data_IF_419918572108
#
_entry.id   IF_419918572108
#
_cell.length_a   1.000
_cell.length_b   1.000
_cell.length_c   1.000
_cell.angle_alpha   90.00
_cell.angle_beta   90.00
_cell.angle_gamma   90.00
#
_symmetry.space_group_name_H-M   'P 1'
#
loop_
_entity.id
_entity.type
_entity.pdbx_description
1 polymer ?
#
# COMPACT_ATOMS: atom_id res chain seq x y z
N UNK A 1 70.78 28.22 -0.84
CA UNK A 1 69.61 28.10 0.40
C UNK A 1 70.28 27.82 1.08
N UNK A 2 69.84 29.13 2.88
CA UNK A 2 70.24 29.21 4.22
C UNK A 2 69.37 27.43 4.98
N UNK A 3 70.85 27.01 5.49
CA UNK A 3 70.14 25.80 6.35
C UNK A 3 69.24 26.42 7.14
N UNK A 4 68.57 27.28 7.51
CA UNK A 4 67.66 27.81 8.21
C UNK A 4 66.19 27.91 7.52
N UNK A 5 66.37 27.63 6.26
CA UNK A 5 65.26 27.81 5.04
C UNK A 5 65.16 26.62 5.23
N UNK A 6 65.65 25.60 4.78
CA UNK A 6 65.64 24.42 4.99
C UNK A 6 64.88 23.47 6.03
N UNK A 7 65.48 23.79 7.08
CA UNK A 7 64.53 23.49 8.43
C UNK A 7 63.23 23.76 8.20
N UNK A 8 62.71 24.87 8.10
CA UNK A 8 61.73 25.38 8.02
C UNK A 8 60.68 24.78 6.88
N UNK A 9 61.24 24.50 5.93
CA UNK A 9 60.14 23.49 4.68
C UNK A 9 60.24 22.08 5.55
N UNK A 10 60.86 21.19 5.63
CA UNK A 10 60.98 19.83 6.86
C UNK A 10 60.20 20.25 7.71
N UNK A 11 60.16 21.08 8.67
CA UNK A 11 59.52 21.52 9.77
C UNK A 11 57.66 21.70 9.15
N UNK A 12 57.10 22.25 8.01
CA UNK A 12 55.89 22.46 7.29
C UNK A 12 55.59 21.11 7.02
N UNK A 13 56.67 20.26 6.25
CA UNK A 13 56.47 19.24 5.61
C UNK A 13 55.70 18.36 6.89
N UNK A 14 56.33 18.08 7.96
CA UNK A 14 55.83 17.03 8.66
C UNK A 14 54.40 17.97 9.41
N UNK A 15 54.46 18.82 10.02
CA UNK A 15 53.08 20.01 10.04
C UNK A 15 51.91 19.37 9.22
N UNK A 16 52.20 18.98 8.00
CA UNK A 16 51.51 18.97 6.89
C UNK A 16 50.77 17.51 7.20
N UNK A 17 51.88 16.52 7.24
CA UNK A 17 51.63 15.08 6.87
C UNK A 17 50.73 15.18 8.53
N UNK A 18 50.94 15.32 9.83
CA UNK A 18 50.23 15.50 11.06
C UNK A 18 49.17 15.82 10.51
N UNK A 19 49.45 16.95 10.23
CA UNK A 19 47.05 17.63 9.54
C UNK A 19 46.30 16.75 8.56
N UNK A 20 47.14 16.07 7.62
CA UNK A 20 46.65 14.79 6.73
C UNK A 20 45.65 13.95 7.96
N UNK A 21 46.85 13.57 8.68
CA UNK A 21 46.39 12.09 9.34
C UNK A 21 45.46 12.69 10.22
N UNK A 22 45.18 13.91 11.03
CA UNK A 22 44.46 14.08 11.63
C UNK A 22 42.77 13.97 11.46
N UNK A 23 42.96 14.94 10.13
CA UNK A 23 42.06 15.00 8.70
C UNK A 23 41.29 14.09 8.83
N UNK A 24 41.61 12.31 8.01
CA UNK A 24 41.45 11.19 7.72
C UNK A 24 41.29 10.73 9.45
N UNK A 25 41.45 10.54 10.29
CA UNK A 25 40.98 10.33 11.19
C UNK A 25 39.54 10.86 11.86
N UNK A 26 39.30 11.84 11.72
CA UNK A 26 38.32 12.75 12.66
C UNK A 26 37.21 12.33 11.02
N UNK A 27 37.55 11.93 9.78
CA UNK A 27 36.79 11.57 8.64
C UNK A 27 35.87 9.90 9.02
N UNK A 28 37.29 8.98 9.12
CA UNK A 28 36.44 7.64 9.82
C UNK A 28 35.70 7.92 10.69
N UNK A 29 36.03 9.09 11.89
CA UNK A 29 35.19 8.51 12.67
C UNK A 29 33.58 9.05 12.76
N UNK A 30 34.01 10.17 12.26
CA UNK A 30 32.71 10.55 11.13
C UNK A 30 31.64 10.00 10.61
N UNK A 31 32.30 9.45 9.41
CA UNK A 31 31.75 7.97 9.00
C UNK A 31 31.15 6.63 9.30
N UNK A 32 32.10 6.61 10.69
CA UNK A 32 31.34 5.61 11.47
C UNK A 32 30.16 5.95 12.28
N UNK A 33 30.24 7.12 12.65
CA UNK A 33 28.97 7.55 13.57
C UNK A 33 27.92 7.73 12.59
N UNK A 34 27.92 8.28 11.68
CA UNK A 34 26.84 8.21 10.44
C UNK A 34 26.20 6.65 10.19
N UNK A 35 27.07 5.64 10.19
CA UNK A 35 26.56 4.19 9.87
C UNK A 35 26.20 3.86 11.11
N UNK A 36 26.27 4.36 12.39
CA UNK A 36 25.66 3.89 13.74
C UNK A 36 24.29 4.41 13.84
N UNK A 37 24.22 5.67 13.50
CA UNK A 37 22.96 6.41 13.13
C UNK A 37 22.32 5.79 12.58
N UNK A 38 22.71 5.32 11.20
CA UNK A 38 21.79 5.05 10.21
C UNK A 38 21.44 3.30 10.73
N UNK A 39 22.12 2.90 11.02
CA UNK A 39 21.81 1.15 11.72
C UNK A 39 20.70 1.32 12.68
N UNK A 40 20.82 2.45 13.82
CA UNK A 40 20.15 2.62 14.67
C UNK A 40 18.60 3.24 14.20
N UNK A 41 18.52 3.88 13.02
CA UNK A 41 17.02 4.06 12.43
C UNK A 41 16.54 3.05 11.92
N UNK A 42 16.83 1.88 11.59
CA UNK A 42 16.84 0.98 10.61
C UNK A 42 15.89 -0.02 12.01
N UNK A 43 16.00 -0.09 13.17
CA UNK A 43 15.36 -0.81 14.35
C UNK A 43 14.04 -0.28 14.67
N UNK A 44 13.95 0.92 14.54
CA UNK A 44 12.60 1.61 14.88
C UNK A 44 11.72 1.29 14.06
N UNK A 45 11.71 1.48 12.92
CA UNK A 45 11.22 1.20 11.29
C UNK A 45 9.99 0.11 11.70
N UNK A 46 10.27 -1.43 12.41
CA UNK A 46 10.03 -2.38 12.25
C UNK A 46 8.81 -2.89 13.03
N UNK A 47 8.48 -2.11 14.23
CA UNK A 47 7.71 -2.59 15.36
C UNK A 47 6.33 -2.06 14.93
N UNK A 48 6.25 -0.68 14.09
CA UNK A 48 4.35 -0.87 13.01
C UNK A 48 4.24 -1.61 12.24
N UNK A 49 5.28 -2.11 11.78
CA UNK A 49 5.05 -3.22 10.76
C UNK A 49 4.37 -4.67 10.94
N UNK A 50 4.90 -5.02 12.32
CA UNK A 50 5.09 -6.40 12.89
C UNK A 50 3.69 -6.31 13.37
N UNK A 51 2.77 -5.39 14.20
CA UNK A 51 1.74 -5.33 14.78
C UNK A 51 0.69 -5.09 13.68
N UNK A 52 1.18 -4.44 12.45
CA UNK A 52 -0.10 -4.39 11.56
C UNK A 52 -0.41 -6.11 10.69
N UNK A 53 0.92 -6.24 10.65
CA UNK A 53 0.72 -7.67 10.41
C UNK A 53 0.33 -8.98 10.99
N UNK A 54 0.03 -8.94 12.34
CA UNK A 54 -0.48 -9.27 13.25
C UNK A 54 -1.96 -9.23 12.63
N UNK A 55 -2.46 -7.64 13.75
CA UNK A 55 -4.09 -7.39 13.20
C UNK A 55 -4.43 -7.58 12.24
N UNK A 56 -3.93 -7.22 10.92
CA UNK A 56 -4.37 -8.38 9.67
C UNK A 56 -4.57 -9.92 9.48
N UNK A 57 -3.56 -10.44 10.32
CA UNK A 57 -3.75 -12.15 10.36
C UNK A 57 -4.78 -12.31 11.49
N UNK A 58 -5.46 -11.60 12.48
CA UNK A 58 -5.83 -11.66 13.58
C UNK A 58 -7.59 -11.80 12.41
N UNK A 59 -7.81 -10.62 11.97
CA UNK A 59 -8.70 -10.18 11.54
C UNK A 59 -9.17 -11.16 10.30
N UNK A 60 -8.53 -11.84 9.84
CA UNK A 60 -8.46 -12.66 8.55
C UNK A 60 -8.93 -13.78 9.24
N UNK A 61 -8.66 -14.24 9.94
CA UNK A 61 -8.67 -15.34 11.49
C UNK A 61 -10.16 -15.39 11.93
N UNK A 62 -10.63 -14.29 12.13
CA UNK A 62 -12.10 -13.87 12.49
C UNK A 62 -13.04 -13.89 11.17
N UNK A 63 -12.94 -13.32 10.20
CA UNK A 63 -13.77 -14.06 9.04
C UNK A 63 -13.96 -15.21 8.87
N UNK A 64 -12.76 -16.50 8.59
CA UNK A 64 -12.45 -17.65 8.50
C UNK A 64 -13.45 -17.96 9.67
N UNK A 65 -13.53 -18.02 10.85
CA UNK A 65 -14.67 -17.85 11.68
C UNK A 65 -15.71 -17.76 11.90
N UNK A 66 -16.07 -16.69 11.31
CA UNK A 66 -17.33 -16.08 10.72
C UNK A 66 -18.01 -16.94 9.51
N UNK A 67 -17.43 -16.83 8.59
CA UNK A 67 -17.85 -17.68 7.67
C UNK A 67 -18.34 -19.65 7.69
N UNK A 68 -17.46 -20.34 8.43
CA UNK A 68 -17.84 -21.30 8.85
C UNK A 68 -19.31 -21.42 10.07
N UNK A 69 -18.93 -20.38 10.45
CA UNK A 69 -20.93 -20.34 11.59
C UNK A 69 -21.54 -20.23 10.98
N UNK A 70 -21.78 -19.37 10.02
CA UNK A 70 -22.55 -18.96 8.98
C UNK A 70 -22.65 -20.42 7.83
N UNK A 71 -21.81 -20.98 7.58
CA UNK A 71 -22.04 -22.61 7.10
C UNK A 71 -22.94 -23.62 8.17
N UNK A 72 -22.76 -23.28 9.42
CA UNK A 72 -23.27 -23.99 10.18
C UNK A 72 -24.59 -23.78 10.68
N UNK A 73 -25.05 -22.19 10.50
CA UNK A 73 -26.39 -21.59 10.83
C UNK A 73 -27.10 -22.36 9.70
N UNK A 74 -26.65 -21.97 8.30
CA UNK A 74 -27.21 -22.76 6.95
C UNK A 74 -27.51 -23.85 7.19
N UNK A 75 -26.61 -24.82 7.40
CA UNK A 75 -27.01 -26.39 7.68
C UNK A 75 -27.94 -26.36 8.97
N UNK A 76 -27.99 -25.98 9.64
CA UNK A 76 -28.99 -26.23 11.15
C UNK A 76 -30.36 -25.71 10.75
N UNK A 77 -30.66 -24.36 9.53
CA UNK A 77 -31.66 -23.98 8.90
C UNK A 77 -32.22 -24.87 8.08
N UNK A 78 -31.55 -25.46 7.21
CA UNK A 78 -32.12 -26.64 6.16
C UNK A 78 -32.34 -27.70 6.93
N UNK A 79 -31.79 -28.37 7.81
CA UNK A 79 -32.00 -29.48 8.23
C UNK A 79 -33.62 -29.59 9.36
N UNK A 80 -34.28 -28.37 9.29
CA UNK A 80 -35.19 -27.40 9.83
C UNK A 80 -36.35 -28.00 8.92
N UNK A 81 -36.08 -27.92 7.78
CA UNK A 81 -37.06 -27.95 6.46
C UNK A 81 -37.87 -29.50 6.06
N UNK A 82 -37.20 -30.40 6.70
CA UNK A 82 -37.77 -31.73 5.79
C UNK A 82 -38.32 -32.83 6.76
N UNK A 83 -39.59 -32.61 7.68
CA UNK A 83 -40.04 -33.46 8.14
C UNK A 83 -41.65 -32.92 8.23
N UNK A 84 -42.18 -33.04 7.18
CA UNK A 84 -43.48 -33.45 6.69
C UNK A 84 -44.11 -33.32 5.31
N UNK A 85 -44.39 -34.24 5.02
CA UNK A 85 -44.90 -34.87 3.51
C UNK A 85 -44.39 -35.59 2.52
N UNK A 86 -44.70 -37.04 2.31
CA UNK A 86 -45.41 -38.01 2.03
C UNK A 86 -45.08 -37.86 0.13
N UNK A 87 -45.19 -38.61 -0.25
CA UNK A 87 -45.64 -39.15 -1.52
C UNK A 87 -45.46 -38.27 -3.12
N UNK A 88 -45.00 -38.90 -4.25
CA UNK A 88 -44.90 -39.14 -5.23
C UNK A 88 -43.86 -38.83 -6.70
N UNK A 89 -43.49 -39.25 -7.16
CA UNK A 89 -43.55 -39.64 -8.92
C UNK A 89 -41.79 -38.96 -8.93
N UNK A 90 -41.12 -39.97 -9.88
CA UNK A 90 -40.56 -39.86 -11.14
C UNK A 90 -40.50 -38.84 -11.92
N UNK A 91 -39.30 -38.09 -12.37
CA UNK A 91 -38.57 -38.67 -13.54
C UNK A 91 -36.92 -37.74 -13.75
N UNK A 92 -36.07 -38.49 -14.28
CA UNK A 92 -34.72 -38.44 -14.91
C UNK A 92 -34.64 -37.13 -15.52
N UNK A 93 -33.28 -36.38 -15.37
CA UNK A 93 -32.57 -35.81 -16.25
C UNK A 93 -31.69 -34.80 -16.33
N UNK A 94 -30.46 -34.44 -16.40
CA UNK A 94 -29.18 -33.81 -16.81
C UNK A 94 -28.80 -32.68 -17.22
N UNK A 95 -27.97 -32.12 -16.29
CA UNK A 95 -26.82 -31.14 -16.37
C UNK A 95 -26.86 -29.59 -16.15
N UNK A 96 -25.68 -28.95 -15.76
CA UNK A 96 -25.48 -27.43 -16.06
C UNK A 96 -25.37 -26.30 -15.33
N UNK A 97 -24.60 -26.24 -14.49
CA UNK A 97 -24.35 -24.82 -14.64
C UNK A 97 -25.54 -23.79 -14.40
N UNK A 98 -25.42 -23.18 -13.05
CA UNK A 98 -25.97 -22.07 -12.76
C UNK A 98 -24.91 -20.99 -11.78
N UNK A 99 -24.18 -19.90 -12.33
CA UNK A 99 -23.24 -19.06 -11.41
C UNK A 99 -24.56 -18.03 -11.06
N UNK A 100 -24.54 -17.74 -9.52
CA UNK A 100 -25.01 -16.12 -9.24
C UNK A 100 -25.24 -16.46 -7.59
N UNK A 101 -24.84 -15.17 -7.06
CA UNK A 101 -26.02 -15.15 -5.84
C UNK A 101 -24.25 -14.46 -5.04
N UNK A 102 -23.48 -13.75 -4.75
CA UNK A 102 -23.94 -12.09 -5.02
C UNK A 102 -24.86 -11.51 -3.10
N UNK A 103 -24.07 -11.34 -2.55
CA UNK A 103 -24.58 -10.12 -1.68
C UNK A 103 -23.39 -9.53 -0.88
N UNK A 104 -23.05 -8.12 -0.89
CA UNK A 104 -23.24 -7.35 -0.05
C UNK A 104 -23.55 -5.40 -0.96
N UNK A 105 -24.56 -5.74 -0.81
CA UNK A 105 -25.65 -4.19 -1.37
C UNK A 105 -25.16 -3.23 -0.24
N UNK A 106 -24.16 -2.33 -0.38
CA UNK A 106 -24.28 -1.39 -0.55
C UNK A 106 -24.73 -0.76 -1.88
N UNK A 107 -25.98 -0.20 -2.07
CA UNK A 107 -26.44 0.80 -3.56
C UNK A 107 -25.47 1.76 -3.70
N UNK A 108 -24.33 1.33 -4.41
CA UNK A 108 -23.75 2.86 -4.87
C UNK A 108 -23.90 2.37 -6.42
N UNK A 109 -24.42 2.97 -7.24
CA UNK A 109 -23.81 2.96 -8.54
C UNK A 109 -22.57 2.88 -8.89
N UNK A 110 -22.15 2.22 -9.96
CA UNK A 110 -21.08 1.84 -10.50
C UNK A 110 -19.98 3.00 -10.43
N UNK A 111 -19.94 3.66 -9.88
CA UNK A 111 -18.41 4.77 -9.19
C UNK A 111 -18.23 4.61 -8.42
N UNK A 112 -16.78 4.95 -8.76
CA UNK A 112 -15.89 4.63 -8.20
C UNK A 112 -15.19 5.98 -7.28
N UNK A 113 -14.86 5.17 -5.83
CA UNK A 113 -14.56 6.23 -4.97
C UNK A 113 -13.10 6.66 -4.96
N UNK A 114 -12.85 7.54 -5.36
CA UNK A 114 -11.30 7.84 -5.84
C UNK A 114 -10.37 8.06 -4.38
N UNK A 115 -11.24 8.31 -3.19
CA UNK A 115 -9.87 8.57 -1.97
C UNK A 115 -9.83 6.95 -1.69
N UNK A 116 -11.17 6.31 -1.66
CA UNK A 116 -10.70 4.63 -0.97
C UNK A 116 -10.10 3.62 -2.65
N UNK A 117 -10.57 4.22 -3.60
CA UNK A 117 -10.28 3.28 -4.69
C UNK A 117 -8.73 2.43 -4.54
N UNK A 118 -8.40 1.22 -4.51
CA UNK A 118 -7.61 0.49 -4.85
C UNK A 118 -6.89 1.17 -6.62
N UNK A 119 -5.49 0.39 -6.40
CA UNK A 119 -5.12 0.60 -7.88
C UNK A 119 -5.49 0.18 -9.08
N UNK A 120 -6.34 -1.12 -8.79
CA UNK A 120 -6.98 -1.97 -9.70
C UNK A 120 -8.52 -1.14 -10.36
N UNK A 121 -9.09 -0.61 -9.47
CA UNK A 121 -9.92 -0.13 -9.60
C UNK A 121 -10.34 1.12 -10.42
N UNK A 122 -8.93 2.10 -9.50
CA UNK A 122 -8.48 3.64 -10.61
C UNK A 122 -8.18 3.14 -12.18
N UNK A 123 -7.11 1.99 -11.85
CA UNK A 123 -6.79 1.40 -13.37
C UNK A 123 -7.99 1.22 -14.47
N UNK A 124 -9.13 0.54 -13.99
CA UNK A 124 -10.21 0.47 -14.36
C UNK A 124 -10.99 1.31 -15.61
N UNK A 125 -10.59 2.62 -14.74
CA UNK A 125 -11.48 3.81 -15.78
C UNK A 125 -10.89 4.39 -16.91
N UNK A 126 -12.16 4.67 -17.64
CA UNK A 126 -11.51 4.63 -19.12
C UNK A 126 -10.40 6.26 -19.40
N UNK A 127 -8.90 5.89 -19.80
CA UNK A 127 -8.30 6.50 -19.97
C UNK A 127 -7.34 7.10 -18.67
N UNK A 128 -7.47 6.00 -17.40
CA UNK A 128 -6.41 5.98 -16.72
C UNK A 128 -5.72 4.59 -16.63
N UNK A 129 -4.42 4.84 -17.13
CA UNK A 129 -3.68 3.35 -16.39
C UNK A 129 -2.80 3.19 -15.39
N UNK A 130 -1.71 2.13 -15.28
CA UNK A 130 -1.41 1.98 -13.38
C UNK A 130 -0.72 2.80 -13.52
N UNK A 131 0.19 3.52 -14.20
CA UNK A 131 0.87 5.30 -14.14
C UNK A 131 -0.16 5.79 -13.76
N UNK A 132 -1.35 6.63 -14.14
CA UNK A 132 -2.04 7.67 -13.67
C UNK A 132 -3.23 7.21 -12.20
N UNK A 133 -3.14 5.43 -11.98
CA UNK A 133 -3.79 5.00 -10.92
C UNK A 133 -3.08 5.64 -10.08
N UNK A 134 -1.70 5.12 -9.86
CA UNK A 134 -1.00 5.07 -8.76
C UNK A 134 -0.66 6.73 -8.63
N UNK A 135 -0.41 7.64 -9.36
CA UNK A 135 -0.25 8.96 -9.40
C UNK A 135 -1.82 9.85 -8.47
N UNK A 136 -2.97 9.32 -8.72
CA UNK A 136 -4.07 9.64 -8.06
C UNK A 136 -3.54 9.51 -6.72
N UNK A 137 -3.25 7.70 -6.25
CA UNK A 137 -2.58 7.16 -5.05
C UNK A 137 -1.84 8.51 -4.21
N UNK A 138 -0.86 8.39 -4.99
CA UNK A 138 0.51 8.95 -4.16
C UNK A 138 -0.08 10.81 -3.87
N UNK A 139 -1.45 11.17 -4.65
CA UNK A 139 -1.90 12.63 -4.28
C UNK A 139 -2.37 12.93 -2.90
N UNK A 140 -3.54 11.91 -2.78
CA UNK A 140 -4.33 11.41 -1.89
C UNK A 140 -3.51 11.09 -0.77
N UNK A 141 -2.27 10.76 -0.67
CA UNK A 141 -1.21 10.62 1.09
C UNK A 141 -0.85 11.82 1.01
N UNK A 142 -0.21 12.67 -0.37
CA UNK A 142 0.36 13.66 -0.42
C UNK A 142 -0.33 14.84 0.32
N UNK A 143 -1.99 15.47 -0.10
CA UNK A 143 -3.06 16.31 -0.20
C UNK A 143 -4.05 16.02 1.06
N UNK A 144 -3.71 14.64 1.78
CA UNK A 144 -4.93 14.23 2.76
C UNK A 144 -6.26 13.97 2.02
N UNK A 145 -6.14 13.47 0.53
CA UNK A 145 -7.60 12.84 0.01
C UNK A 145 -8.20 14.30 -0.92
N UNK A 146 -9.09 13.90 -1.85
CA UNK A 146 -9.80 15.19 -2.70
C UNK A 146 -10.94 15.06 -2.00
N UNK A 147 -11.16 16.61 -2.06
CA UNK A 147 -12.29 17.19 -1.61
C UNK A 147 -12.97 17.53 -2.20
N UNK A 148 -12.97 17.55 -3.75
CA UNK A 148 -14.17 17.17 -4.90
C UNK A 148 -14.10 16.76 -5.98
N UNK A 149 -14.20 16.32 -6.70
CA UNK A 149 -14.28 15.57 -8.11
C UNK A 149 -13.41 16.47 -8.84
N UNK A 150 -13.30 17.03 -8.90
CA UNK A 150 -12.44 18.72 -9.72
C UNK A 150 -11.06 18.34 -9.44
N UNK A 151 -10.87 18.30 -8.07
CA UNK A 151 -9.16 18.34 -7.25
C UNK A 151 -8.63 17.32 -7.71
N UNK A 152 -9.06 15.93 -9.20
CA UNK A 152 -8.65 15.05 -9.39
C UNK A 152 -7.52 15.62 -10.88
N UNK A 153 -7.93 17.05 -11.47
CA UNK A 153 -7.37 17.36 -12.16
C UNK A 153 -5.87 18.19 -11.72
N UNK A 154 -5.48 18.32 -10.50
CA UNK A 154 -4.80 18.63 -10.00
C UNK A 154 -3.52 17.11 -10.06
N UNK A 155 -3.79 16.49 -10.21
CA UNK A 155 -2.92 14.74 -10.44
C UNK A 155 -2.17 15.15 -11.83
N UNK A 156 -0.79 14.51 -11.40
CA UNK A 156 0.02 15.52 -12.68
C UNK A 156 -0.30 14.54 -13.67
N UNK A 157 -0.52 15.13 -15.01
CA UNK A 157 -0.78 14.33 -16.27
C UNK A 157 -2.40 13.68 -16.76
N UNK A 158 -3.16 14.49 -15.50
CA UNK A 158 -4.57 14.48 -15.48
C UNK A 158 -5.24 16.17 -16.06
N UNK A 159 -4.96 16.13 -17.53
CA UNK A 159 -5.99 17.13 -17.67
C UNK A 159 -7.69 16.89 -18.13
N UNK A 160 -8.28 17.72 -18.20
CA UNK A 160 -10.00 18.38 -18.60
C UNK A 160 -10.17 17.09 -19.61
N UNK A 161 -8.89 16.71 -20.49
CA UNK A 161 -9.66 15.80 -21.53
C UNK A 161 -9.62 14.51 -21.18
N UNK A 162 -8.64 13.76 -19.91
CA UNK A 162 -8.59 12.63 -19.38
C UNK A 162 -9.70 13.08 -18.40
N UNK A 163 -9.69 13.73 -17.53
CA UNK A 163 -10.78 13.65 -16.63
C UNK A 163 -12.56 13.30 -17.69
N UNK A 164 -12.62 14.17 -18.46
CA UNK A 164 -13.96 14.25 -18.81
C UNK A 164 -14.55 12.84 -19.53
N UNK A 165 -13.56 11.88 -19.91
CA UNK A 165 -13.48 10.53 -20.36
C UNK A 165 -14.23 9.88 -19.07
N UNK A 166 -13.72 9.94 -17.79
CA UNK A 166 -14.37 8.53 -16.25
C UNK A 166 -15.09 9.85 -15.10
N UNK A 167 -14.82 10.98 -15.77
CA UNK A 167 -15.86 11.62 -14.36
C UNK A 167 -17.24 11.32 -13.96
N UNK A 168 -18.11 10.73 -15.02
CA UNK A 168 -19.08 10.01 -14.85
C UNK A 168 -19.20 8.72 -13.89
N UNK A 169 -17.86 8.10 -13.79
CA UNK A 169 -17.60 7.01 -12.87
C UNK A 169 -16.57 7.23 -11.94
N UNK A 170 -16.79 7.96 -11.27
CA UNK A 170 -16.20 8.73 -10.17
C UNK A 170 -17.09 9.53 -9.03
N UNK A 171 -16.38 9.21 -7.60
CA UNK A 171 -17.14 9.73 -6.90
C UNK A 171 -16.20 10.11 -5.23
N UNK A 172 -16.51 11.14 -4.50
CA UNK A 172 -15.39 11.00 -3.33
C UNK A 172 -16.15 10.26 -2.33
#
# INVERSE_FOLDING_TARGET
MNKNSFKNIINNLEKYQTLIGTLLMVSILVASAIMLVLNFQSEKNNDNSNELAQKVANLEQEQININNKINQIIDSLNQNKTSTNDTSGTVKGASTSSKSAQNNSAASTGLININSASLSQLDSLSGIGPIYAQRIIDYRFANGGFKSIEDIKNVKGIGDKTFEKFKSNITI
#
